data_IF_227220799817
#
_entry.id   IF_227220799817
#
_cell.length_a   1.000
_cell.length_b   1.000
_cell.length_c   1.000
_cell.angle_alpha   90.00
_cell.angle_beta   90.00
_cell.angle_gamma   90.00
#
_symmetry.space_group_name_H-M   'P 1'
#
loop_
_entity.id
_entity.type
_entity.pdbx_description
1 polymer ?
#
# COMPACT_ATOMS: atom_id res chain seq x y z
N UNK A 1 6.51 -10.15 14.18
CA UNK A 1 6.26 -9.13 13.65
C UNK A 1 6.52 -7.33 14.66
N UNK A 2 5.49 -7.68 15.53
CA UNK A 2 6.46 -6.53 16.87
C UNK A 2 7.67 -5.85 16.88
N UNK A 3 8.71 -7.56 17.15
CA UNK A 3 9.99 -7.20 17.38
C UNK A 3 10.62 -6.52 16.53
N UNK A 4 10.23 -6.86 15.04
CA UNK A 4 11.18 -6.51 13.79
C UNK A 4 11.19 -5.44 13.60
N UNK A 5 9.72 -4.61 14.02
CA UNK A 5 9.35 -3.13 14.10
C UNK A 5 9.73 -2.30 14.92
N UNK A 6 10.22 -2.99 16.27
CA UNK A 6 10.40 -1.95 17.35
C UNK A 6 12.41 -2.14 17.37
N UNK A 7 12.82 -2.83 16.76
CA UNK A 7 14.21 -3.45 15.90
C UNK A 7 14.96 -2.11 14.83
N UNK A 8 13.72 -1.62 13.90
CA UNK A 8 14.07 -0.53 12.89
C UNK A 8 14.14 -1.50 11.50
N UNK A 9 14.30 -3.08 12.15
CA UNK A 9 14.49 -3.30 10.38
C UNK A 9 13.90 -3.93 9.49
N UNK A 10 12.59 -3.59 9.43
CA UNK A 10 11.60 -3.50 8.53
C UNK A 10 11.75 -3.46 6.61
N UNK A 11 12.90 -2.42 6.59
CA UNK A 11 13.47 -2.22 5.33
C UNK A 11 14.25 -3.43 4.90
N UNK A 12 14.93 -3.69 5.59
CA UNK A 12 15.89 -5.22 5.37
C UNK A 12 15.06 -6.35 4.69
N UNK A 13 13.66 -6.50 5.59
CA UNK A 13 13.11 -7.73 5.30
C UNK A 13 11.36 -8.02 4.33
N UNK A 14 11.68 -6.64 3.34
CA UNK A 14 10.36 -6.45 2.41
C UNK A 14 10.35 -7.00 1.60
N UNK A 15 11.02 -8.03 1.03
CA UNK A 15 10.69 -9.38 0.20
C UNK A 15 9.24 -10.05 1.42
N UNK A 16 10.56 -10.51 2.26
CA UNK A 16 9.22 -11.57 3.12
C UNK A 16 7.95 -10.98 3.62
N UNK A 17 8.05 -9.66 4.14
CA UNK A 17 6.64 -8.49 4.07
C UNK A 17 5.54 -8.99 2.57
N UNK A 18 6.41 -8.51 1.33
CA UNK A 18 6.02 -9.33 0.34
C UNK A 18 5.05 -10.48 0.04
N UNK A 19 5.82 -11.10 0.83
CA UNK A 19 5.12 -12.78 0.78
C UNK A 19 4.20 -12.79 1.67
N UNK A 20 4.18 -12.48 2.96
CA UNK A 20 3.76 -12.56 3.44
C UNK A 20 1.97 -12.04 3.64
N UNK A 21 1.87 -10.92 2.42
CA UNK A 21 1.05 -10.10 2.16
C UNK A 21 0.48 -10.97 1.14
N UNK A 22 0.84 -11.89 0.24
CA UNK A 22 0.39 -12.72 -1.02
C UNK A 22 -0.20 -13.30 -0.37
N UNK A 23 -0.04 -14.26 0.61
CA UNK A 23 -0.22 -15.64 0.92
C UNK A 23 -2.18 -15.00 1.91
N UNK A 24 -2.95 -15.78 1.35
CA UNK A 24 -4.81 -15.47 2.02
C UNK A 24 -4.69 -16.21 3.00
N UNK A 25 -4.01 -17.15 3.47
CA UNK A 25 -4.51 -18.43 4.41
C UNK A 25 -4.45 -17.68 6.24
N UNK A 26 -3.61 -17.03 6.35
CA UNK A 26 -4.26 -15.82 7.88
C UNK A 26 -4.43 -15.01 7.34
N UNK A 27 -5.65 -14.38 7.59
CA UNK A 27 -5.82 -12.40 7.28
C UNK A 27 -5.21 -12.16 8.15
N UNK A 28 -5.03 -12.32 9.31
CA UNK A 28 -3.89 -11.46 11.01
C UNK A 28 -3.21 -11.37 10.47
N UNK A 29 -2.56 -12.20 9.99
CA UNK A 29 -1.22 -12.35 9.47
C UNK A 29 -0.45 -11.22 8.03
N UNK A 30 -1.71 -11.61 7.22
CA UNK A 30 -1.93 -10.77 6.33
C UNK A 30 -1.62 -9.24 6.20
N UNK A 31 -2.91 -9.21 7.00
CA UNK A 31 -3.04 -7.38 7.57
C UNK A 31 -2.04 -6.74 8.09
N UNK A 32 -1.13 -8.29 9.42
CA UNK A 32 -0.60 -7.28 9.99
C UNK A 32 1.17 -7.19 8.88
N UNK A 33 1.16 -7.51 7.97
CA UNK A 33 2.06 -7.19 6.67
C UNK A 33 1.96 -6.18 6.17
N UNK A 34 0.56 -5.98 5.76
CA UNK A 34 -0.10 -4.87 5.42
C UNK A 34 0.25 -3.13 6.07
N UNK A 35 0.47 -3.54 7.55
CA UNK A 35 0.30 -2.57 8.41
C UNK A 35 1.92 -2.31 8.32
N UNK A 36 2.58 -3.38 8.78
CA UNK A 36 4.27 -3.34 8.67
C UNK A 36 4.53 -2.83 7.18
N UNK A 37 4.22 -3.23 5.92
CA UNK A 37 4.82 -2.16 4.82
C UNK A 37 4.23 -1.14 4.64
N UNK A 38 3.11 -0.59 5.20
CA UNK A 38 2.99 1.07 5.51
C UNK A 38 3.80 1.66 6.02
N UNK A 39 4.78 1.06 6.84
CA UNK A 39 5.91 1.92 8.05
C UNK A 39 7.18 1.88 7.09
N UNK A 40 7.29 1.21 6.32
CA UNK A 40 8.78 1.22 5.13
C UNK A 40 9.09 2.62 4.60
N UNK A 41 10.52 2.85 5.13
CA UNK A 41 10.84 4.14 5.02
C UNK A 41 11.38 4.19 3.69
N UNK A 42 12.29 2.76 2.84
CA UNK A 42 12.24 2.61 1.43
C UNK A 42 11.46 1.63 1.21
N UNK A 43 11.15 1.05 0.12
CA UNK A 43 10.34 0.35 -0.57
C UNK A 43 10.98 -0.09 -1.95
N UNK A 44 10.83 -1.38 -2.48
CA UNK A 44 10.78 -1.81 -3.73
C UNK A 44 9.73 -2.37 -4.54
N UNK A 45 9.77 -2.15 -5.52
CA UNK A 45 8.68 -2.60 -7.03
C UNK A 45 7.65 -3.78 -6.22
N UNK A 46 8.37 -4.77 -5.62
CA UNK A 46 7.52 -5.39 -5.25
C UNK A 46 6.55 -5.58 -4.58
N UNK A 47 7.06 -4.67 -3.67
CA UNK A 47 5.94 -4.66 -2.49
C UNK A 47 4.88 -3.87 -3.04
N UNK A 48 4.73 -2.73 -3.85
CA UNK A 48 3.72 -2.04 -4.37
C UNK A 48 3.65 -2.89 -4.87
N UNK A 49 3.31 -3.89 -5.97
CA UNK A 49 3.13 -4.55 -6.96
C UNK A 49 1.95 -5.78 -5.81
N UNK A 50 2.43 -6.40 -4.87
CA UNK A 50 1.26 -6.61 -4.48
C UNK A 50 0.65 -6.38 -3.40
N UNK A 51 0.98 -5.05 -2.69
CA UNK A 51 -0.16 -4.23 -2.14
C UNK A 51 -1.03 -3.75 -3.24
N UNK A 52 -0.78 -2.84 -4.17
CA UNK A 52 -1.65 -2.84 -5.40
C UNK A 52 -2.51 -3.90 -6.18
N UNK A 53 -1.95 -4.84 -5.71
CA UNK A 53 -2.72 -6.12 -6.42
C UNK A 53 -4.10 -6.60 -5.47
N UNK A 54 -3.73 -6.74 -4.38
CA UNK A 54 -4.26 -6.77 -3.02
C UNK A 54 -5.78 -6.13 -2.81
N UNK A 55 -5.49 -4.78 -3.76
CA UNK A 55 -6.30 -3.11 -3.02
C UNK A 55 -7.63 -3.47 -4.17
N UNK A 56 -7.44 -3.90 -5.23
CA UNK A 56 -8.05 -4.22 -6.51
C UNK A 56 -8.83 -5.57 -6.61
N UNK A 57 -8.40 -6.81 -5.91
CA UNK A 57 -9.19 -7.90 -5.63
C UNK A 57 -10.38 -8.32 -4.76
N UNK A 58 -11.36 -7.91 -5.61
CA UNK A 58 -12.71 -8.25 -5.04
C UNK A 58 -13.58 -9.67 -4.03
N UNK A 59 -12.04 -10.11 -3.87
CA UNK A 59 -11.99 -11.28 -3.28
C UNK A 59 -11.76 -11.25 -1.35
N UNK A 60 -11.26 -10.18 -1.44
CA UNK A 60 -10.74 -9.59 -0.52
C UNK A 60 -11.92 -9.10 0.21
N UNK A 61 -12.06 -9.13 1.56
CA UNK A 61 -12.42 -8.13 2.37
C UNK A 61 -12.20 -7.16 2.04
N UNK A 62 -13.46 -6.35 2.84
CA UNK A 62 -13.07 -4.54 2.49
C UNK A 62 -11.91 -3.48 3.07
N UNK A 63 -11.87 -4.40 4.54
CA UNK A 63 -10.49 -4.02 5.72
C UNK A 63 -9.37 -4.12 5.06
N UNK A 64 -9.13 -5.45 4.29
CA UNK A 64 -8.12 -5.58 3.63
C UNK A 64 -7.52 -4.99 2.62
N UNK A 65 -8.48 -4.72 1.77
CA UNK A 65 -8.80 -4.07 0.57
C UNK A 65 -7.49 -2.84 0.67
N UNK A 66 -8.56 -2.07 2.04
CA UNK A 66 -8.43 -0.47 2.20
C UNK A 66 -6.80 -0.02 2.98
N UNK A 67 -6.50 -1.24 3.65
CA UNK A 67 -5.04 -1.47 4.01
C UNK A 67 -4.18 -1.46 3.33
N UNK A 68 -4.44 -2.25 1.84
CA UNK A 68 -3.22 -2.08 0.77
C UNK A 68 -3.58 -0.87 0.36
N UNK A 69 -4.27 -0.12 0.17
CA UNK A 69 -4.26 0.64 -0.48
C UNK A 69 -3.56 2.22 0.78
N UNK A 70 -3.82 1.94 1.21
CA UNK A 70 -2.98 2.89 2.78
C UNK A 70 -1.72 2.56 2.67
N UNK A 71 -1.36 1.27 2.38
CA UNK A 71 0.26 1.06 2.46
C UNK A 71 0.69 1.73 0.73
N UNK A 72 -0.01 1.40 -0.03
CA UNK A 72 0.64 1.59 -1.08
C UNK A 72 0.96 3.41 -1.12
N UNK A 73 -0.13 4.26 -0.83
CA UNK A 73 -0.52 5.75 -0.68
C UNK A 73 1.04 6.18 0.09
N UNK A 74 1.88 5.29 1.41
CA UNK A 74 2.33 5.81 2.31
C UNK A 74 3.67 5.35 1.59
N UNK A 75 3.71 4.64 1.00
CA UNK A 75 4.90 3.45 0.32
C UNK A 75 5.43 5.10 -0.66
N UNK A 76 4.23 5.37 -1.84
CA UNK A 76 4.81 6.05 -2.54
C UNK A 76 4.84 7.55 -2.57
N UNK A 77 4.24 8.08 -1.44
CA UNK A 77 4.89 9.44 -0.76
C UNK A 77 6.08 9.44 0.37
N UNK A 78 6.51 8.20 0.57
CA UNK A 78 7.67 7.91 1.59
C UNK A 78 9.34 8.25 0.85
N UNK A 79 9.18 8.37 -0.57
CA UNK A 79 9.86 9.18 -1.59
C UNK A 79 11.35 8.76 -1.97
N UNK A 80 11.70 7.49 -0.64
CA UNK A 80 13.18 7.81 -0.05
C UNK A 80 13.49 6.48 -0.54
N UNK A 81 13.32 5.41 -1.91
CA UNK A 81 13.23 4.10 -2.22
C UNK A 81 13.40 4.01 -3.97
N UNK A 82 13.74 3.06 -4.34
CA UNK A 82 13.97 2.66 -5.64
C UNK A 82 12.77 2.36 -6.30
N UNK A 83 11.69 2.73 -5.73
CA UNK A 83 10.43 2.79 -6.49
C UNK A 83 10.32 3.26 -8.16
N UNK A 84 10.57 2.12 -9.02
CA UNK A 84 10.65 2.43 -10.44
C UNK A 84 8.79 3.16 -10.85
N UNK A 85 9.49 4.18 -11.92
CA UNK A 85 8.04 5.14 -12.79
C UNK A 85 7.08 3.96 -12.89
N UNK A 86 7.65 2.87 -13.74
CA UNK A 86 6.70 1.37 -13.79
C UNK A 86 5.83 1.18 -12.46
N UNK A 87 6.48 0.91 -11.51
CA UNK A 87 5.90 0.74 -9.92
C UNK A 87 4.62 1.53 -10.03
N UNK A 88 4.67 2.83 -9.84
CA UNK A 88 4.27 3.99 -10.11
C UNK A 88 2.86 4.10 -10.93
N UNK A 89 2.98 4.01 -11.68
CA UNK A 89 2.22 4.04 -13.00
C UNK A 89 1.55 3.19 -12.78
N UNK A 90 1.79 1.72 -12.16
CA UNK A 90 0.60 0.52 -11.81
C UNK A 90 0.04 0.84 -10.88
N UNK A 91 0.38 1.36 -10.20
CA UNK A 91 -0.27 1.79 -8.48
C UNK A 91 -1.73 2.96 -9.43
N UNK A 92 -1.09 3.73 -9.54
CA UNK A 92 -2.13 4.77 -10.22
C UNK A 92 -3.17 4.21 -11.28
N UNK A 93 -3.30 3.20 -12.26
CA UNK A 93 -3.55 2.48 -13.10
C UNK A 93 -4.83 1.86 -11.94
N UNK A 94 -4.04 0.56 -11.26
CA UNK A 94 -5.14 0.35 -10.33
C UNK A 94 -5.51 1.20 -9.43
N UNK A 95 -5.48 2.02 -8.86
CA UNK A 95 -6.76 3.32 -8.10
C UNK A 95 -7.62 3.64 -9.50
N UNK A 96 -7.06 3.88 -10.74
CA UNK A 96 -8.29 4.09 -12.01
C UNK A 96 -9.09 3.32 -12.18
N UNK A 97 -8.83 1.87 -11.96
CA UNK A 97 -9.75 0.92 -12.66
C UNK A 97 -10.75 0.90 -11.06
N UNK A 98 -10.25 0.84 -9.65
CA UNK A 98 -10.71 1.09 -8.66
C UNK A 98 -12.09 1.76 -8.74
N UNK A 99 -11.65 3.34 -9.27
CA UNK A 99 -12.36 4.93 -9.28
C UNK A 99 -13.29 3.96 -11.00
N UNK A 100 -12.67 3.41 -11.53
CA UNK A 100 -14.59 3.23 -12.96
C UNK A 100 -15.28 1.70 -12.52
N UNK A 101 -14.19 0.73 -11.55
CA UNK A 101 -15.56 0.20 -11.55
C UNK A 101 -16.61 0.26 -10.36
N UNK A 102 -17.97 -0.58 -10.53
CA UNK A 102 -19.15 -0.57 -9.18
C UNK A 102 -18.79 -0.94 -7.76
N UNK A 103 -17.74 -0.09 -7.30
CA UNK A 103 -17.22 -0.55 -6.06
C UNK A 103 -17.98 0.23 -4.79
N UNK A 104 -18.40 -0.64 -3.96
CA UNK A 104 -19.01 -0.01 -2.40
C UNK A 104 -18.67 1.53 -2.67
N UNK A 105 -19.80 1.78 -1.79
CA UNK A 105 -19.27 3.34 -1.66
C UNK A 105 -17.74 3.82 -1.07
N UNK A 106 -18.51 2.96 0.22
CA UNK A 106 -16.66 3.39 1.10
C UNK A 106 -15.05 2.96 -0.08
N UNK A 107 -15.48 2.38 -0.55
CA UNK A 107 -14.32 1.63 -1.05
C UNK A 107 -13.60 3.03 -2.60
N UNK A 108 -14.86 3.47 -2.92
CA UNK A 108 -15.14 4.62 -4.05
C UNK A 108 -14.31 5.70 -3.28
N UNK A 109 -15.07 5.94 -2.34
CA UNK A 109 -14.42 7.17 -0.96
C UNK A 109 -12.99 7.19 -1.34
N UNK A 110 -12.74 6.35 -1.01
CA UNK A 110 -10.79 5.81 -0.39
C UNK A 110 -10.54 6.11 -1.67
N UNK A 111 -10.92 5.36 -2.83
CA UNK A 111 -9.85 5.57 -3.69
C UNK A 111 -9.46 6.78 -4.70
N UNK A 112 -10.62 7.62 -4.70
CA UNK A 112 -10.51 8.85 -4.80
C UNK A 112 -9.60 10.00 -3.83
N UNK A 113 -9.56 9.31 -2.62
CA UNK A 113 -8.49 10.44 -1.77
C UNK A 113 -7.30 9.58 -2.12
N UNK A 114 -7.30 8.47 -2.51
CA UNK A 114 -5.92 7.50 -2.59
C UNK A 114 -5.39 8.34 -4.11
N UNK A 115 -6.29 8.40 -5.02
CA UNK A 115 -5.71 9.34 -6.07
C UNK A 115 -5.15 10.77 -6.15
N UNK A 116 -5.97 11.63 -5.13
CA UNK A 116 -5.95 12.77 -4.54
C UNK A 116 -4.28 12.56 -4.12
N UNK A 117 -4.12 11.77 -3.13
CA UNK A 117 -2.99 11.43 -2.54
C UNK A 117 -1.34 11.67 -3.65
N UNK A 118 -1.53 10.63 -4.65
CA UNK A 118 -1.16 9.90 -5.89
C UNK A 118 -0.51 11.40 -6.58
N UNK A 119 -1.30 12.70 -6.65
CA UNK A 119 -1.63 13.66 -7.43
C UNK A 119 -0.80 14.95 -7.08
N UNK A 120 -0.86 14.68 -5.80
CA UNK A 120 -0.31 15.50 -5.23
C UNK A 120 1.55 15.51 -4.90
N UNK A 121 2.62 16.33 -5.50
CA UNK A 121 3.50 16.48 -5.01
C UNK A 121 4.05 16.22 -4.14
N UNK A 122 5.36 15.06 -4.30
CA UNK A 122 5.87 14.22 -3.26
C UNK A 122 6.89 15.24 -2.68
N UNK A 123 5.99 16.08 -1.25
CA UNK A 123 6.57 16.63 -0.27
C UNK A 123 5.53 17.75 0.24
N UNK A 124 3.81 17.77 -0.34
CA UNK A 124 3.24 18.17 0.95
C UNK A 124 2.83 17.74 2.58
N UNK A 125 3.79 16.79 2.96
CA UNK A 125 3.98 16.30 4.13
C UNK A 125 4.47 17.23 5.32
N UNK A 126 4.28 17.76 5.56
CA UNK A 126 4.71 18.55 7.30
C UNK A 126 4.23 19.95 7.47
N UNK A 127 3.18 20.26 8.32
CA UNK A 127 2.96 21.18 9.15
C UNK A 127 1.34 21.57 9.12
N UNK A 128 0.50 21.33 9.75
CA UNK A 128 -0.32 21.98 11.02
C UNK A 128 -0.01 21.54 12.28
N UNK A 129 -0.06 22.57 12.84
CA UNK A 129 -0.19 22.24 14.32
C UNK A 129 -1.04 21.83 15.47
#
# INVERSE_FOLDING_TARGET
>A
MQQIREDGTLDDHQQGLARLARYPINWQLRQAGLRAIAELQRSIDEVIRVAAQIMIDEKNDLETRILAGGAVSRVLSNGNGTISESARSKAAESVRDLLANTQPPILHRFARRLQESLAAPAGAATTTQ
#
